data_IF_272569656555
#
_entry.id   IF_272569656555
#
_cell.length_a   1.000
_cell.length_b   1.000
_cell.length_c   1.000
_cell.angle_alpha   90.00
_cell.angle_beta   90.00
_cell.angle_gamma   90.00
#
_symmetry.space_group_name_H-M   'P 1'
#
loop_
_entity.id
_entity.type
_entity.pdbx_description
1 polymer ?
#
# COMPACT_ATOMS: atom_id res chain seq x y z
N UNK A 1 -33.40 6.18 3.88
CA UNK A 1 -34.58 5.24 3.63
C UNK A 1 -35.08 5.54 2.81
N UNK A 2 -35.57 4.02 2.49
CA UNK A 2 -36.23 3.82 1.78
C UNK A 2 -37.83 3.05 1.70
N UNK A 3 -37.71 2.66 2.88
CA UNK A 3 -39.26 2.35 3.52
C UNK A 3 -40.26 3.56 4.28
N UNK A 4 -39.40 4.42 5.46
CA UNK A 4 -39.41 5.40 6.04
C UNK A 4 -38.73 6.69 5.36
N UNK A 5 -39.40 7.01 4.57
CA UNK A 5 -38.98 8.29 3.70
C UNK A 5 -39.29 9.77 4.39
N UNK A 6 -40.13 9.76 5.32
CA UNK A 6 -40.48 10.50 6.58
C UNK A 6 -39.66 11.10 7.32
N UNK A 7 -38.68 9.91 7.36
CA UNK A 7 -37.77 10.21 8.78
C UNK A 7 -36.36 10.91 7.70
N UNK A 8 -36.22 10.77 6.23
CA UNK A 8 -35.18 11.04 6.06
C UNK A 8 -34.83 12.38 6.25
N UNK A 9 -33.35 12.76 6.26
CA UNK A 9 -32.67 13.91 6.63
C UNK A 9 -33.30 14.25 8.07
N UNK A 10 -33.79 14.14 9.06
CA UNK A 10 -33.90 13.82 10.59
C UNK A 10 -33.00 13.45 11.42
N UNK A 11 -32.22 14.22 12.30
CA UNK A 11 -31.36 13.37 13.35
C UNK A 11 -32.45 13.50 14.32
N UNK A 12 -32.22 12.83 15.65
CA UNK A 12 -32.84 12.19 16.83
C UNK A 12 -33.69 13.55 17.67
N UNK A 13 -33.21 15.09 17.72
CA UNK A 13 -33.65 15.86 18.24
C UNK A 13 -34.77 16.22 17.17
N UNK A 14 -35.04 16.15 16.01
CA UNK A 14 -35.99 16.37 15.37
C UNK A 14 -37.20 15.09 15.43
N UNK A 15 -36.54 13.95 14.93
CA UNK A 15 -37.73 12.93 15.52
C UNK A 15 -39.00 13.37 16.27
N UNK A 16 -40.05 12.94 15.41
CA UNK A 16 -41.41 12.60 16.43
C UNK A 16 -41.43 11.92 17.80
N UNK A 17 -42.24 11.95 18.52
CA UNK A 17 -42.28 10.92 20.00
C UNK A 17 -42.29 9.26 19.39
N UNK A 18 -43.25 9.61 18.76
CA UNK A 18 -43.18 7.69 18.26
C UNK A 18 -41.95 7.65 17.85
N UNK A 19 -41.59 7.91 16.67
CA UNK A 19 -40.33 7.39 15.88
C UNK A 19 -38.88 7.67 17.39
N UNK A 20 -39.21 8.26 17.70
CA UNK A 20 -37.97 8.47 19.05
C UNK A 20 -38.33 7.06 20.10
N UNK A 21 -39.38 6.94 20.45
CA UNK A 21 -39.65 6.21 21.38
C UNK A 21 -39.15 4.51 20.58
N UNK A 22 -39.28 4.42 19.18
CA UNK A 22 -39.12 3.16 18.36
C UNK A 22 -37.52 3.25 18.31
N UNK A 23 -36.74 4.13 17.81
CA UNK A 23 -35.27 4.62 18.35
C UNK A 23 -34.41 4.30 19.80
N UNK A 24 -35.61 4.33 20.76
CA UNK A 24 -35.02 4.16 22.11
C UNK A 24 -35.00 2.85 22.80
N UNK A 25 -36.25 1.93 22.08
CA UNK A 25 -36.54 0.95 22.59
C UNK A 25 -36.42 -0.27 21.36
N UNK A 26 -35.28 0.09 20.26
CA UNK A 26 -34.45 -0.45 19.44
C UNK A 26 -33.72 -1.50 19.93
N UNK A 27 -33.74 -3.11 20.44
CA UNK A 27 -32.48 -3.58 20.35
C UNK A 27 -31.50 -4.18 19.49
N UNK A 28 -30.59 -3.83 19.83
CA UNK A 28 -29.18 -3.85 19.31
C UNK A 28 -28.34 -5.41 19.73
N UNK A 29 -28.80 -6.58 18.77
CA UNK A 29 -27.32 -7.44 19.10
C UNK A 29 -26.15 -7.23 18.50
N UNK A 30 -25.09 -7.76 20.05
CA UNK A 30 -24.02 -7.30 19.98
C UNK A 30 -23.12 -8.42 19.98
N UNK A 31 -22.31 -8.93 19.38
CA UNK A 31 -21.03 -10.23 19.16
C UNK A 31 -20.12 -9.25 19.76
N UNK A 32 -19.22 -9.91 20.90
CA UNK A 32 -18.17 -9.18 21.22
C UNK A 32 -17.19 -10.41 20.99
N UNK A 33 -16.50 -9.77 19.86
CA UNK A 33 -14.79 -10.98 20.06
C UNK A 33 -13.96 -10.04 21.28
N UNK A 34 -13.65 -10.98 21.91
CA UNK A 34 -12.43 -10.53 23.20
C UNK A 34 -11.38 -10.39 22.36
N UNK A 35 -10.56 -9.78 23.62
CA UNK A 35 -8.84 -9.61 23.43
C UNK A 35 -7.91 -10.67 23.00
N UNK A 36 -8.48 -12.32 23.86
CA UNK A 36 -7.48 -13.65 23.33
C UNK A 36 -7.90 -14.31 22.48
N UNK A 37 -8.76 -13.57 21.54
CA UNK A 37 -9.09 -14.02 20.48
C UNK A 37 -7.94 -14.15 19.44
N UNK A 38 -7.47 -14.92 18.63
CA UNK A 38 -6.40 -14.94 17.45
C UNK A 38 -6.98 -14.03 16.55
N UNK A 39 -5.79 -13.24 15.96
CA UNK A 39 -6.23 -12.05 15.09
C UNK A 39 -6.30 -12.81 13.73
N UNK A 40 -6.10 -13.52 13.25
CA UNK A 40 -6.27 -14.26 11.67
C UNK A 40 -7.83 -14.57 12.10
N UNK A 41 -8.71 -15.18 13.47
CA UNK A 41 -9.79 -15.84 13.83
C UNK A 41 -10.74 -13.65 13.56
N UNK A 42 -10.40 -12.57 14.44
CA UNK A 42 -10.56 -11.17 14.40
C UNK A 42 -11.12 -11.00 12.98
N UNK A 43 -10.16 -11.31 12.39
CA UNK A 43 -10.36 -11.03 11.05
C UNK A 43 -11.22 -11.33 10.02
N UNK A 44 -10.69 -12.57 10.00
CA UNK A 44 -11.96 -13.46 9.63
C UNK A 44 -13.99 -12.94 9.87
N UNK A 45 -13.73 -13.40 10.88
CA UNK A 45 -15.25 -12.68 11.74
C UNK A 45 -14.93 -11.40 11.27
N UNK A 46 -14.50 -10.66 11.44
CA UNK A 46 -14.89 -9.17 11.05
C UNK A 46 -15.88 -9.09 9.23
N UNK A 47 -14.53 -9.80 8.72
CA UNK A 47 -14.57 -10.37 6.80
C UNK A 47 -16.45 -10.55 6.77
N UNK A 48 -16.50 -11.50 7.91
CA UNK A 48 -17.71 -12.40 7.43
C UNK A 48 -19.01 -11.95 7.65
N UNK A 49 -19.28 -10.57 8.79
CA UNK A 49 -19.46 -9.40 9.08
C UNK A 49 -19.88 -8.45 8.01
N UNK A 50 -19.19 -8.26 7.62
CA UNK A 50 -19.13 -7.19 6.47
C UNK A 50 -19.75 -7.45 5.26
N UNK A 51 -20.82 -8.35 5.69
CA UNK A 51 -21.87 -8.10 4.59
C UNK A 51 -22.64 -7.32 4.41
N UNK A 52 -22.28 -5.85 4.67
CA UNK A 52 -23.28 -4.77 4.25
C UNK A 52 -23.75 -4.66 2.80
N UNK A 53 -23.95 -3.60 2.23
CA UNK A 53 -24.13 -2.54 1.29
C UNK A 53 -22.82 -2.39 0.60
N UNK A 54 -21.61 -2.05 1.48
CA UNK A 54 -20.43 -1.57 0.97
C UNK A 54 -19.32 -2.73 1.59
N UNK A 55 -18.98 -3.44 0.90
CA UNK A 55 -17.61 -4.25 1.64
C UNK A 55 -16.45 -3.51 2.12
N UNK A 56 -16.16 -3.56 3.06
CA UNK A 56 -14.94 -2.95 3.29
C UNK A 56 -14.08 -3.45 2.91
N UNK A 57 -12.75 -3.09 2.21
CA UNK A 57 -11.20 -3.30 1.63
C UNK A 57 -10.41 -3.70 2.84
N UNK A 58 -9.49 -5.25 2.41
CA UNK A 58 -8.68 -5.73 3.53
C UNK A 58 -8.11 -4.38 3.99
N UNK A 59 -7.56 -3.19 3.14
CA UNK A 59 -6.69 -1.89 4.17
C UNK A 59 -7.64 -1.39 5.34
N UNK A 60 -9.16 -0.60 4.78
CA UNK A 60 -10.07 -0.74 5.39
C UNK A 60 -10.04 -1.60 6.97
N UNK A 61 -10.08 -2.70 6.98
CA UNK A 61 -9.89 -3.66 7.65
C UNK A 61 -9.05 -3.58 8.44
N UNK A 62 -7.74 -3.31 8.04
CA UNK A 62 -6.21 -3.43 8.72
C UNK A 62 -6.55 -2.09 9.35
N UNK A 63 -6.99 -0.94 8.53
CA UNK A 63 -7.19 0.27 9.41
C UNK A 63 -7.95 0.18 10.94
N UNK A 64 -9.17 -0.59 11.04
CA UNK A 64 -9.78 -0.67 11.85
C UNK A 64 -9.02 -1.98 13.19
N UNK A 65 -8.55 -3.03 12.75
CA UNK A 65 -8.34 -3.83 13.53
C UNK A 65 -6.74 -3.91 14.30
N UNK A 66 -5.81 -3.40 13.37
CA UNK A 66 -4.54 -2.98 13.76
C UNK A 66 -4.24 -1.38 14.03
N UNK A 67 -5.17 -0.42 14.96
CA UNK A 67 -4.81 0.75 15.48
C UNK A 67 -3.30 0.72 16.25
N UNK A 68 -2.54 1.61 16.11
CA UNK A 68 -1.21 2.22 16.70
C UNK A 68 -0.85 3.12 16.16
N UNK A 69 0.28 3.25 16.32
CA UNK A 69 1.13 4.47 15.69
C UNK A 69 1.96 4.14 14.67
N UNK A 70 1.71 2.51 14.17
CA UNK A 70 2.19 2.38 12.54
C UNK A 70 0.46 2.77 11.51
N UNK A 71 -0.21 3.01 11.67
CA UNK A 71 -1.50 3.15 11.25
C UNK A 71 -1.43 4.52 11.52
N UNK A 72 -1.28 5.24 12.19
CA UNK A 72 -1.53 6.70 12.23
C UNK A 72 -0.14 7.27 11.60
N UNK A 73 0.96 6.59 10.70
CA UNK A 73 1.93 6.84 10.41
C UNK A 73 1.75 6.88 8.80
N UNK A 74 0.99 5.70 8.31
CA UNK A 74 0.36 5.85 6.88
C UNK A 74 -0.57 6.75 6.41
N UNK A 75 -1.59 6.71 7.69
CA UNK A 75 -2.27 7.47 7.20
C UNK A 75 -1.89 9.33 7.32
N UNK A 76 -1.05 9.67 7.84
CA UNK A 76 0.04 10.85 7.86
C UNK A 76 1.07 11.15 6.12
N UNK A 77 1.28 9.89 6.07
CA UNK A 77 2.13 9.56 5.11
C UNK A 77 1.08 9.92 3.75
N UNK A 78 0.35 8.97 3.81
CA UNK A 78 -1.02 8.81 2.42
C UNK A 78 -1.14 10.57 1.97
N UNK A 79 -1.33 11.68 3.35
CA UNK A 79 -1.69 12.70 2.66
C UNK A 79 -0.40 13.70 2.14
N UNK A 80 1.34 13.44 2.22
CA UNK A 80 2.28 13.85 1.88
C UNK A 80 1.75 14.08 0.12
N UNK A 81 1.93 15.49 -0.19
CA UNK A 81 1.83 16.16 -1.10
C UNK A 81 2.47 15.74 -2.64
N UNK A 82 3.70 15.26 -2.25
CA UNK A 82 4.29 14.61 -3.18
C UNK A 82 4.32 12.84 -3.77
N UNK A 83 3.50 12.38 -2.84
CA UNK A 83 2.97 10.88 -2.81
C UNK A 83 1.99 11.49 -3.55
N UNK A 84 0.66 11.85 -3.34
CA UNK A 84 -0.42 12.23 -4.08
C UNK A 84 -0.10 12.63 -5.31
N UNK A 85 0.46 13.68 -5.66
CA UNK A 85 1.18 13.90 -7.21
C UNK A 85 1.79 12.46 -8.17
N UNK A 86 2.41 12.11 -7.12
CA UNK A 86 3.04 10.48 -7.66
C UNK A 86 2.10 9.93 -8.42
N UNK A 87 1.27 9.62 -7.64
CA UNK A 87 -0.29 8.62 -7.66
C UNK A 87 -1.29 9.32 -8.41
N UNK A 88 -1.16 10.83 -8.60
CA UNK A 88 -2.11 11.72 -9.72
C UNK A 88 -2.97 11.71 -9.06
N UNK A 89 -3.47 11.90 -7.35
CA UNK A 89 -4.44 12.13 -6.49
C UNK A 89 -4.42 13.51 -5.78
N UNK A 90 -5.68 14.22 -6.01
CA UNK A 90 -5.98 15.24 -5.01
C UNK A 90 -5.78 15.06 -3.64
N UNK A 91 -5.84 14.38 -2.86
CA UNK A 91 -6.20 13.75 -2.05
C UNK A 91 -6.35 12.21 -1.64
N UNK A 92 -5.87 12.11 -0.06
CA UNK A 92 -5.90 10.64 -0.08
C UNK A 92 -7.06 9.89 -0.24
N UNK A 93 -6.60 8.45 -0.75
CA UNK A 93 -7.65 7.80 -1.44
C UNK A 93 -8.76 7.51 -0.50
N UNK A 94 -10.42 6.91 -0.80
CA UNK A 94 -11.27 7.32 0.28
C UNK A 94 -11.19 5.78 0.65
N UNK A 95 -10.96 4.87 -0.14
CA UNK A 95 -10.92 3.32 0.37
C UNK A 95 -9.33 3.17 0.70
N UNK A 96 -8.39 3.82 0.77
CA UNK A 96 -7.36 3.57 1.61
C UNK A 96 -6.08 2.82 0.34
N UNK A 97 -6.22 2.54 -0.64
CA UNK A 97 -5.49 2.21 -1.21
C UNK A 97 -4.17 2.59 -1.68
N UNK A 98 -3.93 4.23 -1.20
CA UNK A 98 -2.51 4.29 -1.10
C UNK A 98 -2.28 4.14 0.15
N UNK A 99 -3.04 4.02 1.03
CA UNK A 99 -1.75 3.70 2.22
C UNK A 99 -1.75 2.14 2.24
N UNK A 100 -2.23 1.48 1.32
CA UNK A 100 -2.23 -0.09 1.53
C UNK A 100 -0.85 -0.27 0.44
N UNK A 101 -0.15 0.82 -0.21
CA UNK A 101 0.70 1.29 -1.05
C UNK A 101 2.00 1.43 -0.42
N UNK A 102 1.47 2.41 0.45
CA UNK A 102 2.65 3.11 1.72
C UNK A 102 2.94 1.28 2.52
N UNK A 103 2.11 0.60 3.02
CA UNK A 103 2.40 -0.43 3.94
C UNK A 103 3.70 -1.38 3.11
N UNK A 104 2.62 -1.61 1.99
CA UNK A 104 3.85 -3.10 1.04
C UNK A 104 5.48 -2.19 1.07
N UNK A 105 5.24 -1.32 0.71
CA UNK A 105 6.80 -0.31 0.64
C UNK A 105 7.15 -0.93 2.00
N UNK A 106 6.96 -0.59 3.13
CA UNK A 106 7.97 -0.97 4.32
C UNK A 106 7.84 -2.40 4.73
N UNK A 107 6.76 -3.09 4.72
CA UNK A 107 7.01 -4.65 4.57
C UNK A 107 7.92 -5.18 3.93
N UNK A 108 8.15 -4.56 2.47
CA UNK A 108 8.94 -5.37 1.53
C UNK A 108 10.03 -4.86 1.92
N UNK A 109 10.48 -3.76 1.78
CA UNK A 109 11.70 -2.78 2.54
C UNK A 109 12.07 -3.65 3.85
N UNK A 110 11.74 -3.92 4.80
CA UNK A 110 12.21 -4.28 6.54
C UNK A 110 12.16 -5.78 5.91
N UNK A 111 11.62 -6.41 4.86
CA UNK A 111 11.79 -7.43 4.64
C UNK A 111 12.73 -8.52 3.67
N UNK A 112 13.38 -7.72 2.85
CA UNK A 112 14.09 -7.83 1.82
C UNK A 112 15.72 -8.06 2.33
N UNK A 113 16.20 -9.45 1.87
CA UNK A 113 17.17 -9.86 2.54
C UNK A 113 17.65 -10.12 0.50
N UNK A 114 18.71 -8.92 0.37
CA UNK A 114 19.75 -9.05 -0.98
C UNK A 114 20.11 -9.93 -1.22
N UNK A 115 21.11 -10.44 -0.13
CA UNK A 115 22.45 -11.22 -0.39
C UNK A 115 21.19 -13.10 -0.66
N UNK A 116 20.19 -13.12 0.27
CA UNK A 116 19.49 -14.58 -0.35
C UNK A 116 18.35 -14.32 -1.35
N UNK A 117 18.41 -12.56 -1.99
CA UNK A 117 17.57 -12.35 -2.71
C UNK A 117 15.91 -12.84 -2.42
N UNK A 118 15.83 -13.01 -1.47
CA UNK A 118 14.18 -13.49 -0.86
C UNK A 118 13.77 -11.96 0.13
N UNK A 119 12.50 -11.70 0.09
CA UNK A 119 11.42 -10.96 1.03
C UNK A 119 11.26 -11.98 2.16
N UNK A 120 11.82 -12.02 3.46
CA UNK A 120 11.61 -12.92 4.27
C UNK A 120 10.25 -12.91 4.96
N UNK A 121 9.57 -14.26 5.21
CA UNK A 121 8.25 -14.38 5.49
C UNK A 121 7.33 -14.03 5.00
N UNK A 122 7.34 -13.85 3.31
CA UNK A 122 6.67 -13.54 2.31
C UNK A 122 6.28 -14.87 1.60
N UNK A 123 4.66 -15.55 1.57
CA UNK A 123 4.66 -16.93 1.17
C UNK A 123 3.36 -16.71 0.25
N UNK A 124 3.59 -15.53 -1.06
CA UNK A 124 2.61 -15.51 -2.03
C UNK A 124 1.36 -15.04 -1.88
N UNK A 125 0.90 -14.76 -0.44
CA UNK A 125 0.13 -14.17 0.32
C UNK A 125 -0.24 -12.53 0.60
N UNK A 126 -0.09 -11.93 -0.34
CA UNK A 126 0.50 -9.92 0.37
C UNK A 126 -0.38 -10.19 1.48
N UNK A 127 -2.06 -9.99 1.09
CA UNK A 127 -3.00 -10.21 2.51
C UNK A 127 -2.64 -10.43 3.93
N UNK A 128 -2.09 -11.66 3.98
CA UNK A 128 -1.68 -12.54 5.30
C UNK A 128 -0.17 -11.60 5.70
N UNK A 129 0.91 -11.20 4.93
CA UNK A 129 1.84 -10.73 4.63
C UNK A 129 1.81 -9.20 5.59
N UNK A 130 0.70 -8.82 5.07
CA UNK A 130 0.78 -6.92 5.54
C UNK A 130 0.00 -7.13 6.81
N UNK A 131 -0.94 -8.01 7.01
CA UNK A 131 -1.64 -8.43 8.35
C UNK A 131 -0.37 -8.52 9.48
N UNK A 132 0.51 -9.69 8.79
CA UNK A 132 1.46 -10.06 10.21
C UNK A 132 2.36 -8.93 10.25
N UNK A 133 3.07 -8.12 9.24
CA UNK A 133 3.62 -6.87 9.61
C UNK A 133 2.60 -5.95 10.29
N UNK A 134 1.36 -5.44 10.20
CA UNK A 134 0.84 -4.57 11.24
C UNK A 134 0.78 -5.32 12.38
N UNK A 135 0.41 -6.11 12.86
CA UNK A 135 0.59 -7.09 13.97
C UNK A 135 2.04 -6.63 15.04
N UNK A 136 2.84 -6.68 13.99
CA UNK A 136 4.57 -6.72 14.80
C UNK A 136 4.63 -5.15 15.02
N UNK A 137 4.84 -4.39 13.89
CA UNK A 137 4.81 -3.00 13.97
C UNK A 137 3.76 -2.44 14.24
N UNK A 138 2.95 -2.68 15.06
CA UNK A 138 1.43 -1.57 15.74
C UNK A 138 1.60 -0.33 16.38
N UNK A 139 3.11 -0.84 17.23
CA UNK A 139 3.45 0.34 17.96
C UNK A 139 4.58 0.46 17.93
N UNK A 140 5.02 1.05 16.47
CA UNK A 140 6.67 1.97 16.53
C UNK A 140 6.70 2.73 17.27
N UNK A 141 7.80 2.77 18.04
CA UNK A 141 8.01 4.34 18.70
C UNK A 141 8.01 5.51 18.08
N UNK A 142 9.03 6.60 18.92
CA UNK A 142 9.18 7.67 18.19
C UNK A 142 10.07 7.62 17.23
N UNK A 143 11.10 7.02 17.12
CA UNK A 143 12.52 7.18 16.76
C UNK A 143 12.42 6.77 15.54
N UNK A 144 11.90 4.82 15.45
CA UNK A 144 10.81 4.60 14.12
C UNK A 144 10.41 5.09 13.11
N UNK A 145 9.13 5.56 14.18
CA UNK A 145 8.42 6.59 13.35
C UNK A 145 8.90 7.49 12.07
N UNK A 146 9.95 8.25 13.50
CA UNK A 146 10.92 9.40 12.21
C UNK A 146 11.56 8.75 11.34
N UNK A 147 12.19 7.80 11.47
CA UNK A 147 13.58 7.23 10.86
C UNK A 147 12.01 6.21 9.34
N UNK A 148 11.02 6.05 9.46
CA UNK A 148 10.26 5.36 8.51
C UNK A 148 9.61 6.84 7.67
N UNK A 149 9.58 7.73 8.48
CA UNK A 149 9.14 9.05 7.49
C UNK A 149 9.53 9.91 6.68
N UNK A 150 10.85 9.99 7.21
CA UNK A 150 11.91 10.37 6.24
C UNK A 150 12.19 9.14 5.07
N UNK A 151 12.70 8.06 5.29
CA UNK A 151 13.01 7.47 4.45
C UNK A 151 11.83 7.35 3.28
N UNK A 152 10.39 7.22 3.46
CA UNK A 152 9.33 7.03 2.82
C UNK A 152 9.39 8.56 2.03
N UNK A 153 9.64 10.01 2.34
CA UNK A 153 9.87 11.09 1.86
C UNK A 153 10.86 10.90 0.70
N UNK A 154 12.03 11.24 1.41
CA UNK A 154 13.18 10.82 0.70
C UNK A 154 12.98 10.25 -0.74
N UNK A 155 12.40 9.06 -0.01
CA UNK A 155 12.29 7.54 -1.13
C UNK A 155 11.43 8.04 -2.37
N UNK A 156 10.75 8.82 -2.14
CA UNK A 156 9.13 9.59 -2.85
C UNK A 156 10.45 10.43 -3.87
N UNK A 157 10.89 11.31 -3.58
CA UNK A 157 11.39 12.21 -4.24
C UNK A 157 12.19 11.71 -5.24
N UNK A 158 13.14 10.50 -4.70
CA UNK A 158 14.01 10.01 -6.07
C UNK A 158 13.51 9.66 -6.93
N UNK A 159 11.73 8.66 -6.73
CA UNK A 159 11.52 8.42 -7.57
C UNK A 159 10.63 9.39 -8.73
N UNK A 160 10.30 10.94 -7.99
CA UNK A 160 10.02 11.71 -8.64
C UNK A 160 11.12 12.19 -9.83
N UNK A 161 12.11 12.51 -9.15
CA UNK A 161 13.28 12.98 -9.65
C UNK A 161 13.32 11.97 -11.28
N UNK A 162 13.31 10.66 -10.94
CA UNK A 162 13.94 9.70 -12.17
C UNK A 162 12.54 9.45 -12.81
N UNK A 163 11.72 9.24 -12.37
CA UNK A 163 10.60 8.42 -13.65
C UNK A 163 9.25 9.70 -13.12
N UNK A 164 9.55 11.13 -13.01
CA UNK A 164 8.18 11.61 -13.00
C UNK A 164 6.39 11.09 -13.20
N UNK A 165 5.82 11.55 -14.25
CA UNK A 165 4.61 11.31 -14.56
C UNK A 165 4.50 9.83 -15.15
N UNK A 166 5.83 9.59 -15.06
CA UNK A 166 5.79 7.77 -15.74
C UNK A 166 5.72 6.81 -14.44
N UNK A 167 6.09 7.16 -13.10
CA UNK A 167 6.54 6.55 -12.30
C UNK A 167 5.61 5.30 -12.28
N UNK A 168 5.71 4.34 -11.37
CA UNK A 168 5.19 3.41 -11.33
C UNK A 168 3.65 2.74 -12.59
N UNK A 169 3.84 3.47 -13.52
CA UNK A 169 3.25 2.80 -14.38
C UNK A 169 3.75 2.21 -15.90
N UNK A 170 3.23 1.10 -16.98
CA UNK A 170 4.03 0.39 -17.62
C UNK A 170 4.08 1.61 -18.67
N UNK A 171 5.06 1.56 -19.50
CA UNK A 171 4.96 2.79 -20.86
C UNK A 171 5.01 1.22 -21.50
N UNK A 172 4.21 1.37 -22.46
CA UNK A 172 4.37 0.98 -23.81
C UNK A 172 4.60 1.77 -25.40
N UNK A 173 5.35 1.63 -25.95
CA UNK A 173 6.22 2.24 -26.79
C UNK A 173 4.57 2.89 -28.06
N UNK A 174 3.59 1.93 -27.81
CA UNK A 174 2.65 2.03 -28.96
C UNK A 174 1.08 1.87 -28.06
N UNK A 175 1.33 2.46 -26.86
CA UNK A 175 0.15 2.79 -26.09
C UNK A 175 0.13 4.29 -25.22
N UNK A 176 -1.62 4.70 -25.74
CA UNK A 176 -2.06 5.70 -24.61
C UNK A 176 -1.63 5.20 -23.69
N UNK A 177 -0.95 5.88 -22.58
CA UNK A 177 -0.25 6.26 -21.54
C UNK A 177 -0.84 5.15 -20.56
N UNK A 178 -0.51 4.18 -19.83
CA UNK A 178 -1.45 3.58 -19.33
C UNK A 178 -1.54 4.77 -17.74
N UNK A 179 -2.50 4.69 -17.08
CA UNK A 179 -2.94 5.64 -15.90
C UNK A 179 -2.80 4.74 -15.30
N UNK A 180 -3.07 3.40 -15.13
CA UNK A 180 -2.82 3.11 -13.97
C UNK A 180 -1.79 2.54 -13.16
N UNK A 181 -1.85 2.74 -11.86
CA UNK A 181 -0.53 2.61 -10.97
C UNK A 181 -0.07 1.01 -11.35
N UNK A 182 0.52 0.43 -11.57
CA UNK A 182 1.48 -1.20 -11.46
C UNK A 182 1.66 -1.33 -9.74
N UNK A 183 1.19 -1.98 -9.09
CA UNK A 183 2.13 -2.00 -7.52
C UNK A 183 3.42 -3.03 -7.89
N UNK A 184 3.44 -3.55 -8.32
CA UNK A 184 4.86 -4.75 -8.61
C UNK A 184 5.62 -3.91 -9.54
N UNK A 185 5.43 -2.93 -9.91
CA UNK A 185 6.36 -1.87 -10.48
C UNK A 185 6.74 -0.63 -9.30
N UNK A 186 5.87 -0.31 -8.07
CA UNK A 186 6.12 0.80 -7.15
C UNK A 186 6.94 0.12 -6.19
N UNK A 187 6.62 -1.31 -5.66
CA UNK A 187 7.12 -2.00 -5.20
C UNK A 187 8.77 -2.42 -5.51
N UNK A 188 9.08 -2.59 -6.05
CA UNK A 188 10.73 -2.34 -7.04
C UNK A 188 11.32 -1.39 -7.03
N UNK A 189 10.58 -0.43 -7.17
CA UNK A 189 11.53 1.12 -7.76
C UNK A 189 11.44 1.70 -5.67
N UNK A 190 10.31 1.73 -5.05
CA UNK A 190 10.52 2.18 -4.11
C UNK A 190 11.58 1.41 -3.30
N UNK A 191 11.84 0.53 -3.17
CA UNK A 191 12.22 -0.36 -2.30
C UNK A 191 13.82 -0.26 -3.07
N UNK A 192 14.11 -0.43 -3.98
CA UNK A 192 15.42 -0.04 -4.23
C UNK A 192 16.42 1.25 -4.49
N UNK A 193 15.61 2.04 -4.48
CA UNK A 193 16.30 3.44 -4.50
C UNK A 193 16.50 3.95 -3.07
N UNK A 194 15.80 3.10 -1.76
CA UNK A 194 16.24 3.93 -0.60
C UNK A 194 17.98 3.09 -0.02
N UNK A 195 18.51 2.54 -1.34
CA UNK A 195 19.94 2.31 -0.89
C UNK A 195 20.75 3.09 -1.18
N UNK A 196 20.72 4.41 -2.38
CA UNK A 196 21.36 4.95 -2.75
C UNK A 196 21.09 6.45 -2.31
N UNK A 197 22.24 7.47 -2.29
CA UNK A 197 21.93 8.77 -2.24
C UNK A 197 21.00 9.28 -3.36
N UNK A 198 20.76 10.66 -3.31
CA UNK A 198 19.33 11.37 -4.36
C UNK A 198 20.56 12.10 -4.91
N UNK A 199 21.42 12.72 -4.78
CA UNK A 199 22.44 12.85 -5.93
C UNK A 199 23.13 12.18 -6.67
N UNK A 200 23.61 10.92 -6.26
CA UNK A 200 23.81 9.61 -6.88
C UNK A 200 23.09 9.70 -8.33
N UNK A 201 22.00 9.51 -7.92
CA UNK A 201 20.84 8.60 -8.70
C UNK A 201 20.58 9.76 -9.69
N UNK A 202 20.46 11.17 -9.29
CA UNK A 202 20.00 12.00 -10.22
C UNK A 202 21.37 12.48 -11.25
N UNK A 203 21.93 12.23 -10.92
CA UNK A 203 23.29 12.54 -12.24
C UNK A 203 22.99 11.49 -13.24
N UNK A 204 22.17 10.07 -12.98
CA UNK A 204 22.41 9.11 -13.64
C UNK A 204 21.20 8.79 -13.75
N UNK A 205 19.86 9.34 -13.69
CA UNK A 205 18.59 10.03 -13.72
C UNK A 205 18.01 8.92 -15.21
N UNK A 206 18.47 9.65 -16.66
CA UNK A 206 17.79 9.46 -17.41
C UNK A 206 18.49 7.91 -17.91
N UNK A 207 19.87 7.25 -17.47
CA UNK A 207 20.03 5.77 -17.81
C UNK A 207 19.57 5.24 -16.83
N UNK A 208 19.22 4.94 -15.88
CA UNK A 208 18.35 4.47 -14.74
C UNK A 208 16.79 4.25 -15.60
N UNK A 209 16.58 5.24 -16.06
CA UNK A 209 14.95 5.23 -16.28
C UNK A 209 14.99 4.39 -17.56
N UNK A 210 15.57 4.44 -18.63
CA UNK A 210 16.27 4.04 -19.90
C UNK A 210 16.18 2.25 -19.87
N UNK A 211 16.88 2.14 -18.74
CA UNK A 211 17.47 0.51 -18.50
C UNK A 211 15.99 -0.28 -18.18
N UNK A 212 15.15 0.76 -16.81
CA UNK A 212 14.20 0.18 -16.35
C UNK A 212 12.88 -0.53 -17.74
N UNK A 213 12.97 0.54 -18.72
CA UNK A 213 12.17 0.06 -20.10
C UNK A 213 12.98 -0.79 -20.60
N UNK A 214 13.95 -0.92 -21.06
CA UNK A 214 14.55 -1.96 -21.46
C UNK A 214 14.27 -3.44 -21.31
N UNK A 215 14.66 -3.07 -19.77
CA UNK A 215 13.87 -4.21 -18.86
C UNK A 215 12.54 -5.14 -19.36
N UNK A 216 11.71 -4.24 -18.89
CA UNK A 216 10.46 -4.59 -19.60
C UNK A 216 10.36 -4.37 -20.64
N UNK A 217 11.24 -4.28 -22.11
CA UNK A 217 10.55 -4.60 -23.05
C UNK A 217 11.28 -5.82 -23.59
N UNK A 218 12.56 -6.14 -22.90
CA UNK A 218 13.27 -6.80 -23.96
C UNK A 218 13.82 -8.02 -22.68
N UNK A 219 13.58 -8.52 -21.64
CA UNK A 219 13.62 -9.22 -20.34
C UNK A 219 12.13 -9.94 -20.37
N UNK A 220 11.96 -11.29 -20.89
CA UNK A 220 10.76 -11.64 -20.49
C UNK A 220 10.35 -12.06 -19.13
N UNK A 221 11.45 -12.77 -18.80
CA UNK A 221 11.00 -12.81 -17.07
C UNK A 221 10.71 -11.51 -15.81
N UNK A 222 11.56 -10.91 -16.46
CA UNK A 222 10.78 -9.47 -15.93
C UNK A 222 9.99 -8.97 -15.85
N UNK A 223 9.43 -9.09 -16.96
CA UNK A 223 7.96 -8.67 -17.84
C UNK A 223 6.89 -9.46 -17.03
N UNK A 224 7.18 -10.65 -17.24
CA UNK A 224 6.03 -11.61 -16.70
C UNK A 224 5.78 -11.47 -15.04
N UNK A 225 7.05 -11.59 -14.44
CA UNK A 225 7.13 -10.51 -12.89
C UNK A 225 6.46 -10.08 -12.56
N UNK A 226 6.10 -8.98 -13.35
CA UNK A 226 5.40 -7.75 -13.36
C UNK A 226 4.02 -7.50 -13.85
N UNK A 227 3.56 -8.61 -14.56
CA UNK A 227 2.16 -8.59 -15.52
C UNK A 227 1.54 -9.85 -14.94
N UNK A 228 2.07 -10.96 -14.99
CA UNK A 228 1.09 -12.52 -14.37
C UNK A 228 1.53 -12.54 -12.98
N UNK A 229 0.35 -13.37 -12.48
CA UNK A 229 1.13 -13.62 -10.80
C UNK A 229 2.20 -13.05 -9.62
N UNK A 230 1.71 -11.70 -10.25
CA UNK A 230 2.38 -10.67 -9.17
C UNK A 230 2.35 -10.87 -7.94
N UNK A 231 1.57 -11.82 -7.33
CA UNK A 231 1.60 -12.08 -6.05
C UNK A 231 2.27 -13.53 -5.68
N UNK A 232 2.57 -13.74 -6.42
CA UNK A 232 4.22 -14.94 -6.25
C UNK A 232 5.20 -14.89 -5.92
N UNK A 233 5.77 -15.68 -4.87
CA UNK A 233 7.08 -15.56 -4.06
C UNK A 233 7.72 -15.20 -5.57
N UNK A 234 7.89 -16.50 -6.32
CA UNK A 234 8.93 -16.15 -6.92
C UNK A 234 9.08 -14.95 -7.91
N UNK A 235 7.81 -14.64 -8.15
CA UNK A 235 7.40 -13.50 -8.86
C UNK A 235 7.64 -12.12 -8.48
N UNK A 236 7.71 -11.92 -7.20
CA UNK A 236 8.17 -11.44 -5.90
C UNK A 236 9.32 -11.17 -5.99
N UNK A 237 10.21 -12.11 -5.82
CA UNK A 237 12.13 -12.22 -5.75
C UNK A 237 12.98 -11.84 -7.02
N UNK A 238 11.98 -12.60 -8.31
CA UNK A 238 12.78 -12.61 -9.17
C UNK A 238 12.57 -10.82 -9.72
N UNK A 239 11.47 -10.10 -10.15
CA UNK A 239 11.40 -8.75 -10.50
C UNK A 239 12.61 -8.07 -9.19
N UNK A 240 12.51 -8.08 -8.01
CA UNK A 240 13.71 -7.38 -6.95
C UNK A 240 14.68 -7.59 -7.32
N UNK A 241 15.35 -8.88 -7.49
CA UNK A 241 16.62 -9.14 -7.58
C UNK A 241 17.39 -8.78 -9.04
N UNK A 242 15.94 -8.72 -10.29
CA UNK A 242 16.85 -8.55 -11.44
C UNK A 242 16.75 -6.39 -11.39
N UNK A 243 15.84 -6.31 -11.08
CA UNK A 243 16.18 -4.63 -11.05
C UNK A 243 16.98 -4.49 -9.80
N UNK A 244 17.36 -5.00 -8.89
CA UNK A 244 18.27 -4.17 -7.57
C UNK A 244 19.78 -4.88 -8.57
N UNK A 245 20.02 -5.39 -9.37
CA UNK A 245 21.34 -6.03 -10.15
C UNK A 245 21.93 -4.91 -10.59
N UNK A 246 20.65 -4.58 -11.77
CA UNK A 246 20.53 -3.77 -12.87
C UNK A 246 21.22 -2.41 -12.47
N UNK A 247 20.24 -1.63 -11.43
CA UNK A 247 20.36 -0.46 -10.54
C UNK A 247 22.06 -0.23 -9.91
N UNK A 248 22.38 -1.75 -9.50
CA UNK A 248 23.78 -1.82 -8.79
C UNK A 248 24.88 -1.45 -9.75
N UNK A 249 24.66 -2.36 -11.09
CA UNK A 249 25.28 -2.05 -12.29
C UNK A 249 25.65 -0.66 -12.97
N UNK A 250 24.45 0.19 -13.01
CA UNK A 250 24.30 1.58 -13.78
C UNK A 250 25.01 2.39 -12.46
N UNK A 251 25.24 2.16 -11.45
CA UNK A 251 25.44 3.04 -9.87
C UNK A 251 27.01 2.81 -10.20
N UNK A 252 27.58 1.18 -10.58
CA UNK A 252 28.82 1.42 -10.31
C UNK A 252 29.95 1.85 -11.51
N UNK A 253 29.07 1.61 -12.55
CA UNK A 253 29.62 2.25 -13.97
C UNK A 253 30.11 3.52 -13.92
N UNK A 254 31.30 4.15 -13.75
CA UNK A 254 31.86 5.54 -14.28
C UNK A 254 31.19 6.18 -15.15
#
# INVERSE_FOLDING_TARGET
LEILTELNKQDIHSLNSKALRMLKNGLLRVIMITHDSNEDIKYDVFMRLNTGSVHLNEQELRNCLYRGSLNTLLKDLANNSSWLSLLGLKSAHRRMSDREMILRFFAIYTNWDSNKKIVNGYKGRMKTFLNTFMHTYRNIDKRQNEEWRVLFQNTVEKVIDIFADSAFRKLSIDADKERSINRAIMDILMVSLTKYEKGLLYTKKEIIKEQFYLLLDNNQDFRNSILMGTSDTKALNLRMTIWNETLANIIVQN
#
